data_IF_662926538677
#
_entry.id   IF_662926538677
#
_cell.length_a   1.000
_cell.length_b   1.000
_cell.length_c   1.000
_cell.angle_alpha   90.00
_cell.angle_beta   90.00
_cell.angle_gamma   90.00
#
_symmetry.space_group_name_H-M   'P 1'
#
loop_
_entity.id
_entity.type
_entity.pdbx_description
1 polymer ?
#
# COMPACT_ATOMS: atom_id res chain seq x y z
N UNK A 1 -3.88 27.81 18.26
CA UNK A 1 -2.33 28.31 17.75
C UNK A 1 -1.51 26.48 18.18
N UNK A 2 -2.33 25.08 19.01
CA UNK A 2 -1.70 24.39 19.60
C UNK A 2 -1.43 23.04 17.88
N UNK A 3 -2.91 23.24 16.97
CA UNK A 3 -2.60 22.24 15.90
C UNK A 3 -1.50 23.21 14.86
N UNK A 4 -1.62 23.70 14.56
CA UNK A 4 -0.44 24.82 13.43
C UNK A 4 1.25 24.02 14.28
N UNK A 5 1.70 24.39 15.07
CA UNK A 5 2.73 23.68 15.91
C UNK A 5 2.63 22.18 15.86
N UNK A 6 1.58 21.38 15.89
CA UNK A 6 1.72 20.09 15.51
C UNK A 6 1.72 19.54 14.33
N UNK A 7 1.50 20.32 13.20
CA UNK A 7 1.47 19.75 11.68
C UNK A 7 2.75 20.40 11.27
N UNK A 8 3.68 21.34 11.73
CA UNK A 8 5.40 21.12 11.53
C UNK A 8 6.26 20.17 12.35
N UNK A 9 5.92 20.07 13.76
CA UNK A 9 6.56 18.99 14.52
C UNK A 9 5.65 18.08 14.53
N UNK A 10 4.89 16.96 13.76
CA UNK A 10 4.73 15.85 14.86
C UNK A 10 4.97 15.17 15.72
N UNK A 11 3.99 14.71 16.63
CA UNK A 11 4.53 13.76 18.00
C UNK A 11 5.08 12.84 17.10
N UNK A 12 5.68 11.55 18.27
CA UNK A 12 6.72 10.53 17.82
C UNK A 12 5.32 9.56 17.33
N UNK A 13 5.50 9.16 16.40
CA UNK A 13 4.34 8.25 15.69
C UNK A 13 3.92 6.94 16.72
N UNK A 14 3.15 6.88 16.99
CA UNK A 14 2.18 6.04 17.85
C UNK A 14 2.48 4.46 17.29
N UNK A 15 2.13 3.99 15.91
CA UNK A 15 2.70 2.64 15.80
C UNK A 15 4.10 3.10 14.77
N UNK A 16 5.45 1.46 15.00
CA UNK A 16 6.07 1.58 14.36
C UNK A 16 6.47 0.22 13.80
N UNK A 17 7.98 0.28 13.13
CA UNK A 17 7.71 -1.23 13.15
C UNK A 17 8.62 -2.43 14.26
N UNK A 18 8.60 -2.14 15.43
CA UNK A 18 8.85 -2.86 16.83
C UNK A 18 7.19 -2.89 17.27
N UNK A 19 6.02 -2.01 17.48
CA UNK A 19 4.94 -2.06 17.83
C UNK A 19 3.70 -2.47 17.33
N UNK A 20 4.05 -2.40 15.87
CA UNK A 20 2.95 -2.73 15.03
C UNK A 20 2.75 -4.26 14.88
N UNK A 21 1.27 -5.02 15.60
CA UNK A 21 0.91 -6.33 14.99
C UNK A 21 1.34 -7.10 13.78
N UNK A 22 1.56 -8.26 14.07
CA UNK A 22 1.28 -8.62 12.55
C UNK A 22 0.31 -8.10 11.22
N UNK A 23 0.77 -8.52 10.55
CA UNK A 23 -0.74 -7.78 9.37
C UNK A 23 -0.92 -9.35 8.19
N UNK A 24 -0.76 -10.45 8.63
CA UNK A 24 -0.75 -11.85 8.13
C UNK A 24 -1.92 -11.98 7.69
N UNK A 25 -2.42 -12.65 6.27
CA UNK A 25 -3.67 -12.54 5.59
C UNK A 25 -4.72 -11.73 5.68
N UNK A 26 -4.38 -10.08 5.72
CA UNK A 26 -4.73 -9.15 5.14
C UNK A 26 -4.33 -8.75 4.16
N UNK A 27 -5.16 -8.44 3.11
CA UNK A 27 -4.67 -8.10 1.93
C UNK A 27 -5.05 -6.21 1.49
N UNK A 28 -4.05 -5.89 1.35
CA UNK A 28 -3.54 -4.15 1.25
C UNK A 28 -3.79 -3.80 -0.40
N UNK A 29 -4.36 -2.85 -0.53
CA UNK A 29 -4.14 -2.58 -2.06
C UNK A 29 -3.08 -0.86 -1.25
N UNK A 30 -1.98 -0.37 -2.04
CA UNK A 30 -1.61 0.73 -1.41
C UNK A 30 -1.38 1.18 -2.93
N UNK A 31 -1.82 2.42 -3.41
CA UNK A 31 -2.06 3.27 -4.59
C UNK A 31 -0.89 4.17 -4.33
N UNK A 32 -0.04 4.12 -5.49
CA UNK A 32 1.53 5.04 -5.30
C UNK A 32 2.52 4.32 -4.63
N UNK A 33 2.34 2.75 -4.32
CA UNK A 33 2.69 2.10 -3.36
C UNK A 33 3.99 1.58 -3.73
N UNK A 34 4.71 2.18 -5.15
CA UNK A 34 5.75 1.85 -5.72
C UNK A 34 7.03 3.34 -5.56
N UNK A 35 6.58 4.62 -5.29
CA UNK A 35 7.51 5.63 -4.30
C UNK A 35 7.05 6.50 -3.61
N UNK A 36 8.12 7.28 -3.02
CA UNK A 36 7.79 8.24 -1.85
C UNK A 36 7.20 7.51 -0.61
N UNK A 37 5.94 7.95 -0.33
CA UNK A 37 5.79 7.18 1.06
C UNK A 37 4.85 6.42 1.07
N UNK A 38 4.32 6.00 -0.39
CA UNK A 38 3.41 4.42 -0.46
C UNK A 38 4.21 3.83 -0.53
N UNK A 39 5.84 3.46 -0.90
CA UNK A 39 7.02 2.80 -1.31
C UNK A 39 7.40 2.42 0.30
N UNK A 40 7.61 3.17 1.52
CA UNK A 40 7.89 2.96 2.33
C UNK A 40 6.26 2.29 2.96
N UNK A 41 5.37 2.74 3.36
CA UNK A 41 4.48 1.75 3.69
C UNK A 41 4.31 0.54 2.86
N UNK A 42 4.09 0.77 2.21
CA UNK A 42 4.12 -1.13 1.52
C UNK A 42 5.24 -1.75 1.94
N UNK A 43 6.33 -1.64 2.36
CA UNK A 43 7.82 -2.30 2.22
C UNK A 43 7.01 -2.36 4.35
N UNK A 44 6.67 -1.44 5.00
CA UNK A 44 6.62 -1.86 6.22
C UNK A 44 5.30 -2.77 6.58
N UNK A 45 4.37 -2.66 5.72
CA UNK A 45 3.23 -3.86 5.45
C UNK A 45 3.61 -5.55 5.05
N UNK A 46 4.70 -5.13 4.29
CA UNK A 46 5.65 -6.38 3.69
C UNK A 46 6.14 -6.89 4.98
N UNK A 47 6.98 -6.56 5.49
CA UNK A 47 7.92 -6.74 6.43
C UNK A 47 7.10 -7.21 7.61
N UNK A 48 5.71 -6.54 8.03
CA UNK A 48 4.88 -7.03 8.95
C UNK A 48 4.08 -8.53 8.77
N UNK A 49 4.03 -8.62 7.66
CA UNK A 49 3.42 -9.77 6.96
C UNK A 49 3.94 -11.21 6.69
N UNK A 50 5.66 -10.65 6.63
CA UNK A 50 6.58 -11.56 6.63
C UNK A 50 7.06 -12.77 8.22
N UNK A 51 7.01 -13.38 7.76
CA UNK A 51 7.83 -14.03 9.21
C UNK A 51 9.21 -13.83 9.33
N UNK A 52 9.48 -13.72 10.66
CA UNK A 52 11.04 -13.89 11.57
C UNK A 52 10.79 -15.01 11.95
N UNK A 53 11.75 -16.26 10.73
CA UNK A 53 11.41 -17.57 11.51
C UNK A 53 12.65 -17.78 12.03
N UNK A 54 13.14 -17.47 13.10
CA UNK A 54 14.11 -18.08 14.04
C UNK A 54 14.12 -19.39 14.85
N UNK A 55 14.00 -20.57 13.98
CA UNK A 55 14.00 -21.97 14.41
C UNK A 55 14.03 -23.27 13.35
N UNK A 56 14.63 -24.38 13.95
CA UNK A 56 15.22 -25.33 12.78
C UNK A 56 14.22 -26.03 12.59
N UNK A 57 13.09 -25.96 11.94
CA UNK A 57 12.58 -26.87 11.59
C UNK A 57 11.67 -26.58 10.22
N UNK A 58 11.34 -27.41 9.42
CA UNK A 58 10.56 -27.62 7.82
C UNK A 58 9.46 -26.69 7.89
N UNK A 59 8.68 -25.72 7.65
CA UNK A 59 7.11 -25.46 7.28
C UNK A 59 6.34 -25.46 5.92
N UNK A 60 5.97 -26.07 5.90
CA UNK A 60 5.00 -26.14 5.07
C UNK A 60 4.63 -24.64 4.40
N UNK A 61 4.96 -24.02 3.43
CA UNK A 61 5.08 -22.68 2.70
C UNK A 61 3.74 -22.33 2.04
N UNK A 62 2.98 -21.62 2.87
CA UNK A 62 2.16 -20.63 2.20
C UNK A 62 3.18 -19.23 2.22
N UNK A 63 3.09 -18.49 0.53
CA UNK A 63 4.21 -17.73 0.79
C UNK A 63 4.53 -16.34 1.06
N UNK A 64 5.41 -16.15 2.19
CA UNK A 64 5.13 -15.12 2.88
C UNK A 64 5.02 -13.79 2.20
N UNK A 65 4.27 -12.57 2.88
CA UNK A 65 4.09 -11.40 2.06
C UNK A 65 4.03 -11.24 0.42
N UNK A 66 3.00 -11.67 0.04
CA UNK A 66 3.12 -11.45 -1.63
C UNK A 66 3.03 -10.31 -1.64
N UNK A 67 4.12 -10.03 -2.44
CA UNK A 67 3.69 -8.12 -3.35
C UNK A 67 3.62 -8.19 -4.86
N UNK A 68 1.96 -7.82 -5.08
CA UNK A 68 1.33 -8.05 -6.71
C UNK A 68 1.72 -6.74 -7.09
N UNK A 69 2.22 -6.40 -7.91
CA UNK A 69 2.29 -5.19 -9.18
C UNK A 69 0.48 -4.76 -9.86
N UNK A 70 -0.18 -4.03 -9.24
CA UNK A 70 -1.04 -3.69 -10.09
C UNK A 70 -1.25 -2.22 -11.09
N UNK A 71 -1.56 -2.87 -12.09
CA UNK A 71 -0.78 -1.77 -13.20
C UNK A 71 -2.17 -0.98 -12.94
N UNK A 72 -2.79 0.32 -11.98
CA UNK A 72 -3.47 1.27 -11.66
C UNK A 72 -2.91 2.76 -12.54
N UNK A 73 -3.47 3.35 -12.91
CA UNK A 73 -3.37 5.11 -13.54
C UNK A 73 -4.38 5.47 -13.24
N UNK A 74 -4.16 6.04 -12.06
CA UNK A 74 -5.47 6.81 -11.73
C UNK A 74 -5.59 8.19 -12.41
N UNK A 75 -4.96 8.82 -13.28
CA UNK A 75 -5.16 10.04 -14.43
C UNK A 75 -5.65 9.60 -15.50
N UNK A 76 -5.90 7.59 -15.91
CA UNK A 76 -5.85 7.18 -16.62
C UNK A 76 -7.37 6.12 -16.46
N UNK A 77 -8.86 6.67 -16.20
CA UNK A 77 -9.36 5.65 -15.57
C UNK A 77 -9.81 4.73 -16.64
N UNK A 78 -9.41 4.29 -17.88
CA UNK A 78 -9.56 3.26 -18.61
C UNK A 78 -8.17 2.02 -18.02
N UNK A 79 -7.73 2.12 -17.24
CA UNK A 79 -6.95 1.48 -16.27
C UNK A 79 -7.62 0.91 -14.89
N UNK A 80 -8.90 1.34 -14.30
CA UNK A 80 -9.11 0.79 -13.47
C UNK A 80 -10.13 -0.65 -13.68
N UNK A 81 -10.66 -0.73 -14.51
CA UNK A 81 -11.56 -1.92 -15.24
C UNK A 81 -10.64 -3.32 -15.38
N UNK A 82 -9.34 -3.16 -15.61
CA UNK A 82 -8.65 -4.20 -15.55
C UNK A 82 -7.78 -4.13 -14.94
N UNK A 83 -7.14 -3.28 -13.58
CA UNK A 83 -7.01 -3.26 -12.37
C UNK A 83 -7.49 -4.30 -11.59
N UNK A 84 -8.75 -4.19 -11.66
CA UNK A 84 -9.99 -4.60 -10.63
C UNK A 84 -10.08 -6.13 -11.07
N UNK A 85 -10.59 -6.51 -12.43
CA UNK A 85 -10.39 -7.88 -12.69
C UNK A 85 -9.21 -8.47 -12.41
N UNK A 86 -7.82 -8.06 -12.57
CA UNK A 86 -6.70 -8.47 -12.13
C UNK A 86 -6.40 -9.09 -10.51
N UNK A 87 -6.83 -7.78 -10.10
CA UNK A 87 -7.01 -8.12 -8.23
C UNK A 87 -8.28 -9.27 -7.83
N UNK A 88 -9.48 -9.15 -8.83
CA UNK A 88 -10.36 -9.59 -8.71
C UNK A 88 -10.38 -11.35 -8.69
N UNK A 89 -9.87 -11.66 -9.60
CA UNK A 89 -9.11 -13.01 -10.14
C UNK A 89 -8.23 -13.17 -9.29
N UNK A 90 -7.51 -12.51 -8.23
CA UNK A 90 -6.16 -13.43 -7.30
C UNK A 90 -6.48 -13.46 -6.32
N UNK A 91 -7.48 -12.27 -5.66
CA UNK A 91 -8.20 -12.07 -4.26
C UNK A 91 -9.68 -11.95 -3.96
N UNK A 92 -10.22 -13.01 -2.79
CA UNK A 92 -11.48 -12.72 -3.28
C UNK A 92 -12.07 -11.96 -2.04
N UNK A 93 -10.85 -10.88 -1.31
CA UNK A 93 -11.10 -10.29 -0.25
C UNK A 93 -10.62 -8.93 -0.57
N UNK A 94 -10.69 -7.55 0.49
CA UNK A 94 -9.60 -6.21 0.59
C UNK A 94 -10.09 -6.06 1.88
N UNK A 95 -8.52 -5.70 2.23
CA UNK A 95 -8.99 -5.43 3.69
C UNK A 95 -8.77 -4.07 4.21
N UNK A 96 -8.30 -3.34 3.57
CA UNK A 96 -7.79 -2.14 3.34
C UNK A 96 -6.93 -1.17 2.04
N UNK A 97 -7.62 -0.39 1.91
CA UNK A 97 -7.34 0.60 0.89
C UNK A 97 -6.72 1.62 1.34
N UNK A 98 -5.41 2.07 0.86
CA UNK A 98 -4.73 3.37 1.26
C UNK A 98 -4.70 4.16 0.08
N UNK A 99 -5.60 5.51 0.01
CA UNK A 99 -5.73 6.08 -1.36
C UNK A 99 -4.50 6.98 -0.95
N UNK A 100 -3.25 7.02 -1.25
CA UNK A 100 -1.93 7.61 -0.92
C UNK A 100 -1.63 7.94 -2.15
N UNK A 101 -1.72 7.54 -3.63
CA UNK A 101 -1.44 8.16 -4.99
C UNK A 101 -1.43 9.78 -5.22
N UNK A 102 -1.09 10.55 -5.14
CA UNK A 102 -1.51 12.29 -5.37
C UNK A 102 -0.26 12.55 -6.32
N UNK A 103 -0.04 13.95 -6.86
CA UNK A 103 0.31 15.21 -7.22
C UNK A 103 -0.04 16.41 -6.99
N UNK A 104 1.22 17.25 -6.88
CA UNK A 104 1.22 18.61 -6.56
C UNK A 104 1.47 18.95 -7.91
N UNK A 105 0.86 20.61 -8.48
CA UNK A 105 0.34 20.71 -9.20
C UNK A 105 0.54 19.81 -10.68
N UNK A 106 -0.28 19.52 -10.65
CA UNK A 106 -0.48 18.15 -12.29
C UNK A 106 -0.64 19.47 -13.25
N UNK A 107 -0.01 19.18 -14.40
CA UNK A 107 -0.25 19.85 -15.82
C UNK A 107 -1.46 19.49 -16.23
N UNK A 108 -2.34 20.29 -16.17
CA UNK A 108 -3.21 20.24 -17.51
C UNK A 108 -3.35 19.37 -18.42
N UNK A 109 -3.92 17.95 -18.47
CA UNK A 109 -3.56 17.50 -20.22
C UNK A 109 -5.24 18.24 -20.50
N UNK A 110 -4.78 18.50 -21.76
CA UNK A 110 -5.90 18.85 -22.43
C UNK A 110 -6.99 17.51 -22.81
N UNK A 111 -7.88 17.74 -22.14
CA UNK A 111 -8.85 16.29 -22.80
C UNK A 111 -9.21 16.85 -23.79
N UNK A 112 -8.52 15.74 -24.80
CA UNK A 112 -9.36 15.61 -26.21
C UNK A 112 -10.72 15.26 -25.56
N UNK A 113 -12.13 15.51 -25.90
CA UNK A 113 -12.96 15.14 -25.74
C UNK A 113 -13.62 13.82 -26.75
N UNK A 114 -13.62 12.70 -26.58
CA UNK A 114 -14.39 11.72 -27.33
C UNK A 114 -15.46 12.79 -28.09
#
# INVERSE_FOLDING_TARGET
MGTTWSQFFPPSPALTEVNLPSQRQKVFIVTGGYSGMGLELSTFLYQKSARKQSGRSKPRIPREGELVFLPLALDDLSTIKPAVEIFTAAESRLDVLFNNAGVSNPQIRAQTNF
#
